data_IF_992085151289
#
_entry.id   IF_992085151289
#
_cell.length_a   1.000
_cell.length_b   1.000
_cell.length_c   1.000
_cell.angle_alpha   90.00
_cell.angle_beta   90.00
_cell.angle_gamma   90.00
#
_symmetry.space_group_name_H-M   'P 1'
#
loop_
_entity.id
_entity.type
_entity.pdbx_description
1 polymer ?
#
# COMPACT_ATOMS: atom_id res chain seq x y z
N UNK A 1 6.81 -12.02 -19.35
CA UNK A 1 5.77 -13.49 -19.02
C UNK A 1 4.92 -13.22 -19.54
N UNK A 2 4.65 -15.01 -19.92
CA UNK A 2 3.28 -15.01 -20.07
C UNK A 2 1.91 -15.25 -19.33
N UNK A 3 0.79 -15.09 -19.93
CA UNK A 3 -0.51 -15.31 -18.47
C UNK A 3 -0.44 -16.69 -17.65
N UNK A 4 0.18 -17.52 -18.43
CA UNK A 4 0.16 -19.00 -18.18
C UNK A 4 1.18 -18.83 -16.74
N UNK A 5 2.87 -18.57 -17.38
CA UNK A 5 3.70 -18.24 -16.00
C UNK A 5 3.55 -17.53 -15.32
N UNK A 6 2.92 -16.42 -15.06
CA UNK A 6 2.37 -16.19 -14.04
C UNK A 6 1.14 -16.73 -12.98
N UNK A 7 0.17 -17.43 -13.99
CA UNK A 7 -0.81 -17.72 -13.42
C UNK A 7 0.08 -19.17 -12.52
N UNK A 8 1.05 -19.94 -13.30
CA UNK A 8 1.98 -20.92 -12.56
C UNK A 8 2.62 -20.19 -11.18
N UNK A 9 2.63 -18.89 -11.43
CA UNK A 9 3.55 -18.72 -9.78
C UNK A 9 2.48 -18.20 -8.82
N UNK A 10 1.61 -17.27 -9.37
CA UNK A 10 0.16 -17.69 -7.74
C UNK A 10 -0.37 -19.31 -7.72
N UNK A 11 0.12 -19.87 -8.72
CA UNK A 11 -0.10 -21.32 -7.93
C UNK A 11 0.53 -21.67 -6.99
N UNK A 12 1.76 -21.69 -7.27
CA UNK A 12 3.11 -22.17 -6.50
C UNK A 12 2.73 -21.66 -5.39
N UNK A 13 2.55 -20.37 -4.76
CA UNK A 13 2.19 -19.29 -4.00
C UNK A 13 1.15 -19.78 -3.12
N UNK A 14 -0.08 -19.95 -3.96
CA UNK A 14 -1.27 -20.87 -3.01
C UNK A 14 -0.29 -22.09 -2.18
N UNK A 15 0.22 -22.87 -2.76
CA UNK A 15 0.84 -23.80 -1.93
C UNK A 15 2.14 -24.01 -1.12
N UNK A 16 2.52 -22.55 -1.26
CA UNK A 16 3.16 -22.20 -0.06
C UNK A 16 2.65 -21.74 1.10
N UNK A 17 1.04 -20.87 1.07
CA UNK A 17 0.82 -20.37 1.81
C UNK A 17 0.08 -21.39 2.97
N UNK A 18 -0.80 -22.38 1.59
CA UNK A 18 -1.21 -23.50 2.30
C UNK A 18 -0.38 -24.64 2.80
N UNK A 19 0.83 -24.69 2.42
CA UNK A 19 1.71 -25.57 3.61
C UNK A 19 2.80 -24.64 4.56
N UNK A 20 2.11 -23.47 4.94
CA UNK A 20 2.87 -22.21 5.52
C UNK A 20 4.63 -22.85 5.55
N UNK A 21 4.49 -22.47 4.12
CA UNK A 21 6.29 -22.77 3.56
C UNK A 21 7.11 -23.94 3.69
N UNK A 22 6.19 -25.25 3.42
CA UNK A 22 7.11 -26.20 3.42
C UNK A 22 6.74 -26.57 1.68
N UNK A 23 5.50 -26.43 1.45
CA UNK A 23 5.85 -26.61 -0.33
C UNK A 23 5.56 -25.93 -1.02
N UNK A 24 5.50 -25.85 -2.29
CA UNK A 24 5.35 -24.57 -3.60
C UNK A 24 6.65 -23.28 -3.66
N UNK A 25 6.28 -22.44 -3.84
CA UNK A 25 7.13 -21.16 -3.80
C UNK A 25 6.00 -20.10 -3.25
N UNK A 26 7.09 -19.21 -2.69
CA UNK A 26 6.96 -17.67 -2.24
C UNK A 26 7.04 -16.80 -3.68
N UNK A 27 5.65 -15.95 -3.94
CA UNK A 27 5.71 -15.22 -5.08
C UNK A 27 7.22 -14.71 -5.29
N UNK A 28 7.74 -14.15 -6.28
CA UNK A 28 8.44 -13.40 -6.95
C UNK A 28 8.23 -13.43 -8.26
N UNK A 29 7.62 -11.57 -8.05
CA UNK A 29 7.64 -10.72 -9.57
C UNK A 29 8.51 -9.56 -9.64
N UNK A 30 9.51 -9.54 -8.70
CA UNK A 30 10.47 -8.81 -8.94
C UNK A 30 10.74 -7.92 -10.18
N UNK A 31 10.76 -6.47 -10.82
CA UNK A 31 11.36 -6.09 -11.59
C UNK A 31 10.52 -6.53 -12.96
N UNK A 32 8.96 -7.35 -12.90
CA UNK A 32 8.55 -7.91 -13.85
C UNK A 32 7.45 -6.93 -14.25
N UNK A 33 7.24 -6.77 -15.79
CA UNK A 33 6.05 -6.09 -15.93
C UNK A 33 4.83 -6.85 -16.00
N UNK A 34 3.84 -6.75 -15.20
CA UNK A 34 2.27 -6.85 -14.72
C UNK A 34 1.49 -5.30 -14.77
N UNK A 35 1.71 -4.80 -15.77
CA UNK A 35 0.99 -3.80 -15.82
C UNK A 35 -0.76 -3.96 -16.63
N UNK A 36 -1.45 -3.52 -16.45
CA UNK A 36 -2.41 -3.97 -16.71
C UNK A 36 -3.52 -5.44 -16.22
N UNK A 37 -2.42 -5.96 -14.99
CA UNK A 37 -3.25 -7.27 -14.57
C UNK A 37 -4.34 -7.66 -14.00
N UNK A 38 -4.71 -8.48 -14.06
CA UNK A 38 -6.32 -9.13 -12.81
C UNK A 38 -5.08 -10.02 -11.51
N UNK A 39 -4.65 -9.51 -10.59
CA UNK A 39 -4.63 -10.11 -9.64
C UNK A 39 -5.81 -9.97 -8.50
N UNK A 40 -7.18 -9.39 -8.96
CA UNK A 40 -8.40 -9.35 -7.78
C UNK A 40 -8.27 -10.50 -6.86
N UNK A 41 -8.66 -10.37 -6.18
CA UNK A 41 -9.30 -11.50 -4.73
C UNK A 41 -8.50 -12.24 -4.17
N UNK A 42 -6.66 -12.20 -5.10
CA UNK A 42 -5.70 -13.10 -4.97
C UNK A 42 -4.75 -13.02 -3.19
N UNK A 43 -4.81 -14.25 -2.91
CA UNK A 43 -3.40 -13.78 -1.35
C UNK A 43 -2.10 -13.94 -2.24
N UNK A 44 -1.42 -12.63 -2.56
CA UNK A 44 -0.41 -12.60 -2.56
C UNK A 44 0.49 -12.49 -1.27
N UNK A 45 0.31 -12.50 0.06
CA UNK A 45 0.52 -12.15 1.39
C UNK A 45 2.36 -12.94 1.35
N UNK A 46 3.15 -11.58 1.66
CA UNK A 46 3.99 -11.85 1.40
C UNK A 46 4.88 -12.26 0.07
N UNK A 47 4.45 -11.48 -0.90
CA UNK A 47 5.18 -11.68 -1.97
C UNK A 47 5.91 -10.70 -2.33
N UNK A 48 7.05 -10.72 -3.15
CA UNK A 48 7.99 -9.75 -3.44
C UNK A 48 7.49 -9.39 -4.86
N UNK A 49 7.03 -7.63 -4.69
CA UNK A 49 6.82 -7.06 -6.08
C UNK A 49 7.98 -5.83 -6.21
N UNK A 50 9.34 -6.60 -5.80
CA UNK A 50 10.05 -5.06 -5.52
C UNK A 50 10.53 -4.58 -7.28
N UNK A 51 10.60 -3.37 -7.28
CA UNK A 51 10.69 -2.34 -8.96
C UNK A 51 9.43 -3.55 -9.79
N UNK A 52 8.67 -3.76 -9.71
CA UNK A 52 7.37 -4.26 -10.45
C UNK A 52 6.60 -2.84 -11.00
N UNK A 53 6.65 -3.14 -12.37
CA UNK A 53 5.56 -2.56 -13.00
C UNK A 53 3.80 -3.17 -12.73
N UNK A 54 3.13 -2.08 -11.93
CA UNK A 54 1.80 -2.81 -12.16
C UNK A 54 0.90 -1.43 -12.62
N UNK A 55 1.40 -0.62 -13.15
CA UNK A 55 0.59 0.27 -13.55
C UNK A 55 -0.85 -0.53 -14.31
N UNK A 56 -1.85 0.50 -13.98
CA UNK A 56 -3.34 -0.12 -14.31
C UNK A 56 -3.92 -0.93 -13.60
N UNK A 57 -3.01 -1.99 -13.00
CA UNK A 57 -2.74 -3.35 -12.52
C UNK A 57 -4.52 -3.22 -11.65
N UNK A 58 -5.36 -4.43 -11.66
CA UNK A 58 -6.08 -4.31 -10.54
C UNK A 58 -6.31 -5.44 -9.44
N UNK A 59 -5.90 -5.25 -8.52
CA UNK A 59 -5.67 -5.82 -7.28
C UNK A 59 -6.62 -5.61 -5.81
N UNK A 60 -7.87 -5.41 -6.83
CA UNK A 60 -8.93 -5.01 -5.56
C UNK A 60 -9.37 -6.54 -5.35
N UNK A 61 -9.48 -6.11 -3.57
CA UNK A 61 -9.42 -6.78 -2.31
C UNK A 61 -8.47 -8.03 -2.67
N UNK A 62 -7.45 -7.93 -3.22
CA UNK A 62 -6.02 -8.87 -2.80
C UNK A 62 -5.77 -8.67 -1.36
N UNK A 63 -5.30 -9.99 -0.72
CA UNK A 63 -4.56 -10.04 0.64
C UNK A 63 -2.89 -9.70 0.01
N UNK A 64 -2.62 -8.25 0.30
CA UNK A 64 -1.12 -8.25 0.21
C UNK A 64 -0.37 -7.92 1.35
N UNK A 65 -0.54 -8.67 2.75
CA UNK A 65 -0.32 -8.23 3.85
C UNK A 65 1.18 -8.96 3.73
N UNK A 66 2.28 -7.63 4.18
CA UNK A 66 3.59 -8.30 4.41
C UNK A 66 4.41 -8.11 3.23
N UNK A 67 3.59 -8.58 1.90
CA UNK A 67 4.02 -7.98 0.49
C UNK A 67 5.18 -6.70 0.45
N UNK A 68 5.91 -6.69 -0.42
CA UNK A 68 7.11 -5.93 -0.52
C UNK A 68 6.99 -5.38 -1.70
N UNK A 69 6.70 -4.17 -2.06
CA UNK A 69 6.27 -3.43 -3.43
C UNK A 69 7.77 -2.05 -3.11
N UNK A 70 8.79 -2.01 -2.84
CA UNK A 70 9.79 -1.30 -2.68
C UNK A 70 9.74 -0.72 -4.34
N UNK A 71 9.91 0.39 -4.61
CA UNK A 71 10.18 1.29 -5.54
C UNK A 71 9.24 0.49 -6.60
N UNK A 72 8.12 0.32 -6.19
CA UNK A 72 7.16 -0.58 -7.75
C UNK A 72 6.10 0.58 -7.96
N UNK A 73 5.59 0.43 -9.32
CA UNK A 73 5.01 1.39 -10.01
C UNK A 73 3.52 0.98 -9.58
N UNK A 74 2.96 1.14 -9.11
CA UNK A 74 1.59 1.22 -8.99
C UNK A 74 0.53 2.37 -9.22
N UNK A 75 1.06 3.27 -9.90
CA UNK A 75 0.08 4.03 -10.78
C UNK A 75 -1.26 3.66 -11.38
N UNK A 76 -2.27 4.42 -10.93
CA UNK A 76 -3.49 4.32 -11.94
C UNK A 76 -4.15 2.99 -11.28
N UNK A 77 -3.54 1.91 -10.53
CA UNK A 77 -3.93 0.38 -10.47
C UNK A 77 -5.02 0.92 -9.15
N UNK A 78 -5.60 -0.24 -9.19
CA UNK A 78 -7.22 -0.30 -8.13
C UNK A 78 -6.62 -1.51 -6.93
N UNK A 79 -6.66 -0.53 -6.13
CA UNK A 79 -5.94 -1.48 -4.47
C UNK A 79 -7.63 -1.10 -3.81
N UNK A 80 -8.66 -1.08 -4.08
CA UNK A 80 -10.22 -0.58 -3.49
C UNK A 80 -10.17 -1.96 -3.07
N UNK A 81 -10.27 -2.04 -1.22
CA UNK A 81 -9.96 -2.96 -0.29
C UNK A 81 -9.83 -3.85 -0.26
N UNK A 82 -8.15 -3.53 -0.85
CA UNK A 82 -6.89 -4.12 -0.62
C UNK A 82 -6.34 -4.54 0.91
N UNK A 83 -5.71 -5.72 1.29
CA UNK A 83 -5.17 -6.14 2.50
C UNK A 83 -3.78 -5.65 2.52
N UNK A 84 -3.16 -4.20 2.64
CA UNK A 84 -2.04 -4.17 2.49
C UNK A 84 -1.17 -3.55 4.18
N UNK A 85 -1.79 -4.19 4.92
CA UNK A 85 -1.09 -5.02 6.65
C UNK A 85 0.36 -4.92 6.40
N UNK A 86 1.08 -4.11 6.91
CA UNK A 86 2.26 -4.13 7.21
C UNK A 86 3.16 -4.62 5.98
N UNK A 87 2.76 -3.63 5.07
CA UNK A 87 3.33 -4.32 3.14
C UNK A 87 4.93 -3.05 3.47
N UNK A 88 5.36 -3.09 2.71
CA UNK A 88 6.65 -2.49 2.48
C UNK A 88 6.09 -1.81 0.72
N UNK A 89 6.34 0.04 1.07
CA UNK A 89 5.89 0.49 0.07
C UNK A 89 6.77 1.34 -0.58
N UNK A 90 8.05 1.41 0.37
CA UNK A 90 8.97 2.31 0.50
C UNK A 90 9.36 2.92 -1.10
N UNK A 91 9.79 4.17 -1.37
CA UNK A 91 9.86 4.58 -2.69
C UNK A 91 8.89 4.24 -3.99
N UNK A 92 7.56 3.51 -3.96
CA UNK A 92 6.71 3.06 -4.62
C UNK A 92 6.22 4.52 -4.85
N UNK A 93 5.44 4.38 -6.32
CA UNK A 93 4.60 5.08 -6.83
C UNK A 93 3.40 4.60 -7.01
N UNK A 94 1.94 5.63 -6.63
CA UNK A 94 1.07 5.05 -5.93
C UNK A 94 -0.13 6.69 -6.82
N UNK A 95 0.37 7.45 -8.14
CA UNK A 95 -0.52 8.14 -9.29
C UNK A 95 -1.52 8.17 -9.08
N UNK A 96 -2.55 8.15 -9.17
CA UNK A 96 -3.53 8.18 -9.80
C UNK A 96 -4.26 7.12 -8.69
N UNK A 97 -3.78 5.96 -8.15
CA UNK A 97 -4.23 4.93 -7.56
C UNK A 97 -5.43 5.25 -6.89
N UNK A 98 -6.24 3.71 -6.48
CA UNK A 98 -7.59 4.04 -5.91
C UNK A 98 -7.40 2.75 -4.72
N UNK A 99 -6.72 3.64 -3.39
CA UNK A 99 -7.10 3.23 -2.05
C UNK A 99 -8.09 2.95 -1.75
N UNK A 100 -9.33 3.24 -2.19
CA UNK A 100 -10.71 3.59 -1.18
C UNK A 100 -10.82 2.47 -0.36
N UNK A 101 -10.88 2.42 0.99
CA UNK A 101 -11.56 1.61 1.93
C UNK A 101 -10.12 0.46 1.96
N UNK A 102 -8.61 0.50 1.44
CA UNK A 102 -7.81 -0.29 1.40
C UNK A 102 -6.68 -0.11 2.99
N UNK A 103 -6.82 -1.55 3.68
CA UNK A 103 -6.48 -1.93 5.08
C UNK A 103 -4.69 -1.55 4.83
N UNK A 104 -4.12 -0.20 5.21
CA UNK A 104 -3.01 0.08 4.99
C UNK A 104 -2.37 0.07 6.45
N UNK A 105 -2.58 -0.84 7.63
CA UNK A 105 -2.51 -0.26 8.91
C UNK A 105 -0.62 -0.89 8.85
N UNK A 106 0.06 -0.14 9.29
CA UNK A 106 1.28 -0.74 9.61
C UNK A 106 2.24 -0.73 8.93
N UNK A 107 2.01 -0.33 7.49
CA UNK A 107 2.28 -0.43 6.31
C UNK A 107 3.54 0.89 6.28
N UNK A 108 4.69 0.69 5.39
CA UNK A 108 5.20 0.99 5.16
C UNK A 108 5.16 1.99 3.95
N UNK A 109 5.22 3.69 3.96
CA UNK A 109 4.79 4.52 2.88
C UNK A 109 5.74 5.33 2.81
N UNK A 110 7.44 5.48 3.07
CA UNK A 110 8.53 6.47 2.99
C UNK A 110 8.52 6.55 1.54
N UNK A 111 8.44 7.94 1.16
CA UNK A 111 9.45 8.38 0.20
C UNK A 111 7.69 7.67 -1.07
N UNK A 112 7.02 7.81 -0.73
CA UNK A 112 6.04 7.37 -1.84
C UNK A 112 5.34 8.57 -2.33
N UNK A 113 4.70 8.79 -3.66
CA UNK A 113 4.25 9.27 -4.37
C UNK A 113 2.43 9.23 -4.64
N UNK A 114 1.73 10.09 -4.32
CA UNK A 114 0.45 9.88 -4.58
C UNK A 114 -0.37 10.99 -4.89
N UNK A 115 0.10 11.69 -6.36
CA UNK A 115 -0.34 12.45 -7.01
C UNK A 115 -1.51 11.59 -6.97
N UNK A 116 -3.13 12.25 -7.00
CA UNK A 116 -4.58 11.69 -7.41
C UNK A 116 -4.47 10.84 -7.18
N UNK A 117 -4.17 10.28 -6.11
CA UNK A 117 -4.66 9.17 -5.37
C UNK A 117 -5.95 8.76 -4.34
N UNK A 118 -6.85 8.05 -4.81
CA UNK A 118 -8.40 8.36 -3.98
C UNK A 118 -8.12 7.40 -2.52
N UNK A 119 -8.19 7.85 -1.23
CA UNK A 119 -8.09 7.17 -0.41
C UNK A 119 -9.51 7.23 0.55
N UNK A 120 -10.46 7.28 0.18
CA UNK A 120 -11.72 7.57 0.81
C UNK A 120 -11.96 6.53 1.96
N UNK A 121 -12.11 6.76 3.28
CA UNK A 121 -12.26 5.89 4.24
C UNK A 121 -10.93 4.43 4.32
N UNK A 122 -9.34 5.16 3.67
CA UNK A 122 -8.64 3.77 3.62
C UNK A 122 -8.00 3.91 5.34
N UNK A 123 -7.36 3.30 5.56
CA UNK A 123 -7.14 2.97 6.99
C UNK A 123 -5.34 2.74 7.06
N UNK A 124 -4.60 3.71 7.04
CA UNK A 124 -3.33 4.20 7.47
C UNK A 124 -3.03 3.78 9.12
N UNK A 125 -3.54 3.58 10.46
CA UNK A 125 -3.56 3.31 11.54
C UNK A 125 -1.65 2.98 11.95
N UNK A 126 -1.23 3.58 12.38
CA UNK A 126 0.06 3.09 12.60
C UNK A 126 1.60 3.06 11.47
N UNK A 127 0.91 3.71 10.48
CA UNK A 127 1.74 3.39 8.77
C UNK A 127 3.07 4.85 9.18
N UNK A 128 4.12 4.63 8.24
CA UNK A 128 4.92 5.20 8.38
C UNK A 128 4.75 6.25 6.92
N UNK A 129 4.71 7.27 6.83
CA UNK A 129 4.78 8.37 5.39
C UNK A 129 5.57 9.30 5.25
N UNK A 130 6.71 9.03 6.15
CA UNK A 130 7.40 10.10 6.24
C UNK A 130 8.21 10.22 4.99
N UNK A 131 9.02 11.43 4.13
CA UNK A 131 9.35 11.85 2.66
C UNK A 131 8.52 11.93 1.69
N UNK A 132 7.07 11.30 2.20
CA UNK A 132 5.80 10.82 0.86
C UNK A 132 5.66 12.32 0.68
N UNK A 133 4.85 12.65 -0.54
CA UNK A 133 4.25 13.95 -0.77
C UNK A 133 3.24 14.09 -0.78
N UNK A 134 2.24 13.02 0.17
CA UNK A 134 0.75 13.25 0.17
C UNK A 134 0.17 14.34 0.08
N UNK A 135 1.23 15.28 1.46
CA UNK A 135 0.22 16.56 2.16
C UNK A 135 0.52 17.42 0.71
N UNK A 136 1.21 17.51 -0.22
CA UNK A 136 1.27 18.57 -1.73
C UNK A 136 0.28 18.50 -2.28
N UNK A 137 -0.60 17.42 -2.07
CA UNK A 137 -1.98 17.37 -3.42
C UNK A 137 -3.20 17.59 -2.31
N UNK A 138 -3.78 18.83 -2.64
CA UNK A 138 -4.76 19.35 -2.08
C UNK A 138 -6.02 18.39 -1.75
N UNK A 139 -5.83 17.42 -1.24
CA UNK A 139 -7.17 16.61 -1.12
C UNK A 139 -8.29 17.66 -0.88
N UNK A 140 -9.02 17.22 -1.48
CA UNK A 140 -10.35 17.77 -0.79
C UNK A 140 -10.68 17.28 0.31
N UNK A 141 -11.68 17.89 1.54
CA UNK A 141 -12.10 17.24 2.54
C UNK A 141 -12.67 15.86 2.63
N UNK A 142 -13.42 16.17 1.28
CA UNK A 142 -14.20 14.76 0.55
C UNK A 142 -13.53 13.25 0.45
N UNK A 143 -12.12 13.86 -0.11
CA UNK A 143 -11.46 12.27 -0.80
C UNK A 143 -10.42 11.97 0.70
N UNK A 144 -10.61 12.85 1.89
CA UNK A 144 -9.60 11.83 3.04
C UNK A 144 -11.44 11.80 4.15
N UNK A 145 -12.58 11.75 3.18
CA UNK A 145 -13.85 11.09 4.51
C UNK A 145 -13.44 9.55 4.59
N UNK A 146 -13.26 9.90 6.18
CA UNK A 146 -13.07 8.42 6.80
C UNK A 146 -11.42 7.66 6.82
N UNK A 147 -10.71 8.74 5.94
CA UNK A 147 -9.57 7.93 6.41
C UNK A 147 -8.96 7.83 7.64
N UNK A 148 -8.27 7.33 7.98
CA UNK A 148 -7.79 7.19 9.46
C UNK A 148 -5.83 7.04 9.16
N UNK A 149 -5.51 7.90 9.89
CA UNK A 149 -4.23 8.19 9.90
C UNK A 149 -4.12 8.21 11.13
N UNK A 150 -4.75 8.02 12.24
CA UNK A 150 -4.28 8.03 13.64
C UNK A 150 -2.78 6.75 14.01
N UNK A 151 -2.03 6.98 15.18
CA UNK A 151 -0.83 6.83 15.01
C UNK A 151 0.44 6.26 13.90
N UNK A 152 0.17 6.86 13.12
CA UNK A 152 0.55 7.16 11.63
C UNK A 152 1.94 8.11 12.09
N UNK A 153 2.90 7.89 11.13
CA UNK A 153 4.02 8.90 11.19
C UNK A 153 3.97 9.39 9.59
N UNK A 154 3.58 11.32 9.64
CA UNK A 154 3.29 12.13 8.64
C UNK A 154 4.33 12.02 7.58
N UNK A 155 4.58 13.29 6.75
CA UNK A 155 5.13 13.55 5.80
C UNK A 155 6.73 14.21 6.48
N UNK A 156 6.62 14.71 7.09
CA UNK A 156 7.99 15.36 7.81
C UNK A 156 8.14 14.64 9.42
N UNK A 157 7.69 13.40 9.58
CA UNK A 157 8.11 12.37 10.98
C UNK A 157 7.80 12.37 11.69
N UNK A 158 6.71 13.21 12.06
CA UNK A 158 6.01 13.46 13.24
C UNK A 158 4.98 12.51 13.52
N UNK A 159 4.32 12.45 14.53
CA UNK A 159 3.25 11.59 14.73
C UNK A 159 1.91 11.95 14.45
N UNK A 160 0.52 11.92 13.84
CA UNK A 160 -0.78 11.44 13.74
C UNK A 160 -1.29 11.63 15.40
N UNK A 161 -1.81 12.41 15.76
CA UNK A 161 -2.93 11.56 16.96
C UNK A 161 -4.41 11.46 16.89
N UNK A 162 -4.57 10.79 17.75
CA UNK A 162 -5.89 10.69 17.75
C UNK A 162 -6.99 11.73 17.73
N UNK A 163 -7.98 11.25 16.58
CA UNK A 163 -8.70 12.27 15.95
C UNK A 163 -8.50 12.30 14.91
N UNK A 164 -6.94 11.73 14.45
CA UNK A 164 -6.65 12.22 12.55
C UNK A 164 -7.66 11.12 11.59
N UNK A 165 -8.68 11.21 11.44
CA UNK A 165 -9.74 11.25 11.11
C UNK A 165 -10.47 11.72 9.64
N UNK A 166 -10.43 11.69 8.65
CA UNK A 166 -10.97 12.44 7.52
C UNK A 166 -9.80 14.05 7.48
N UNK A 167 -9.00 13.82 8.40
CA UNK A 167 -8.18 14.80 9.01
C UNK A 167 -6.74 14.83 9.28
N UNK A 168 -5.50 15.82 9.73
CA UNK A 168 -4.67 15.90 10.16
C UNK A 168 -4.24 16.47 11.29
N UNK A 169 -4.14 15.37 12.56
CA UNK A 169 -4.05 15.89 13.44
C UNK A 169 -2.57 15.76 13.85
N UNK A 170 -1.39 16.53 13.68
CA UNK A 170 -0.02 16.27 14.55
C UNK A 170 0.40 17.10 15.76
N UNK A 171 1.28 16.18 16.36
CA UNK A 171 2.05 16.17 17.46
C UNK A 171 2.95 17.33 17.55
N UNK A 172 2.58 18.63 17.32
CA UNK A 172 3.69 19.65 17.64
C UNK A 172 4.63 19.35 18.76
N UNK A 173 5.60 19.20 18.53
CA UNK A 173 7.05 19.34 19.53
C UNK A 173 6.39 20.24 20.98
N UNK A 174 5.88 18.59 21.77
CA UNK A 174 5.33 19.24 23.12
C UNK A 174 6.71 20.14 23.85
N UNK A 175 6.19 21.82 23.60
CA UNK A 175 6.65 22.92 24.80
C UNK A 175 6.59 22.16 25.90
N UNK A 176 7.62 21.67 26.10
CA UNK A 176 7.94 20.79 27.96
C UNK A 176 8.03 22.43 29.00
N UNK A 177 7.35 22.35 29.51
CA UNK A 177 6.84 23.48 30.38
C UNK A 177 7.86 23.20 31.49
N UNK A 178 9.00 24.65 31.19
CA UNK A 178 10.06 24.44 32.05
C UNK A 178 9.77 24.61 33.83
#
# INVERSE_FOLDING_TARGET
MSLEEIQVVIQTHQEWLNSKGVSGLQANFKGMDLSGYDLRQQDLSGADFTQVNLQQANLEKANLQGANFQNANLDFSNLHRANLWGAYLVGASLRHSCLKKAWAKFADFRRTTWEGAQLIQANFWGSNLEGSDIDQFSQSPLELAGVNFQEATWVNGKRCLRGSVGRIVIADALSVPK
#
